data_IF_223658659272
#
_entry.id   IF_223658659272
#
_cell.length_a   1.000
_cell.length_b   1.000
_cell.length_c   1.000
_cell.angle_alpha   90.00
_cell.angle_beta   90.00
_cell.angle_gamma   90.00
#
_symmetry.space_group_name_H-M   'P 1'
#
loop_
_entity.id
_entity.type
_entity.pdbx_description
1 polymer ?
#
# COMPACT_ATOMS: atom_id res chain seq x y z
N UNK A 1 -30.16 -28.15 -75.81
CA UNK A 1 -29.31 -27.09 -76.30
C UNK A 1 -30.45 -26.18 -76.65
N UNK A 2 -30.14 -25.09 -76.27
CA UNK A 2 -30.57 -23.68 -76.35
C UNK A 2 -32.15 -23.35 -75.80
N UNK A 3 -32.24 -22.56 -75.60
CA UNK A 3 -31.53 -21.18 -74.71
C UNK A 3 -32.61 -19.90 -74.74
N UNK A 4 -32.37 -19.03 -73.77
CA UNK A 4 -33.25 -18.16 -72.79
C UNK A 4 -33.75 -17.02 -73.71
N UNK A 5 -34.95 -16.30 -72.90
CA UNK A 5 -35.20 -15.14 -73.47
C UNK A 5 -35.68 -14.27 -72.42
N UNK A 6 -35.35 -13.15 -71.47
CA UNK A 6 -36.00 -12.54 -70.69
C UNK A 6 -34.68 -11.27 -70.11
N UNK A 7 -34.70 -9.63 -70.72
CA UNK A 7 -35.61 -8.71 -70.29
C UNK A 7 -35.41 -8.30 -68.84
N UNK A 8 -34.55 -6.81 -69.25
CA UNK A 8 -34.21 -5.78 -68.22
C UNK A 8 -34.74 -4.44 -68.70
N UNK A 9 -34.81 -3.15 -68.12
CA UNK A 9 -35.77 -2.66 -67.09
C UNK A 9 -36.40 -1.67 -67.38
N UNK A 10 -37.50 -1.49 -66.72
CA UNK A 10 -38.15 0.05 -66.53
C UNK A 10 -37.25 1.06 -65.71
N UNK A 11 -37.78 2.06 -65.99
CA UNK A 11 -37.19 3.49 -65.04
C UNK A 11 -37.82 4.14 -63.73
N UNK A 12 -36.67 4.44 -63.18
CA UNK A 12 -36.94 5.16 -61.79
C UNK A 12 -37.57 6.61 -61.57
N UNK A 13 -38.33 6.78 -61.06
CA UNK A 13 -38.69 8.35 -59.89
C UNK A 13 -39.19 8.19 -58.67
N UNK A 14 -38.23 9.30 -58.27
CA UNK A 14 -38.55 9.92 -57.13
C UNK A 14 -39.22 9.51 -55.97
N UNK A 15 -38.89 9.48 -54.96
CA UNK A 15 -39.39 9.42 -53.41
C UNK A 15 -38.66 10.69 -52.37
N UNK A 16 -39.44 11.63 -52.12
CA UNK A 16 -38.93 12.74 -51.07
C UNK A 16 -38.59 12.20 -50.13
N UNK A 17 -37.28 11.95 -49.41
CA UNK A 17 -37.05 11.91 -48.20
C UNK A 17 -36.45 12.98 -47.23
N UNK A 18 -37.54 13.39 -46.30
CA UNK A 18 -37.14 14.61 -45.22
C UNK A 18 -36.10 13.99 -44.58
N UNK A 19 -35.42 14.99 -44.61
CA UNK A 19 -34.19 15.02 -43.54
C UNK A 19 -34.02 15.54 -41.92
N UNK A 20 -34.57 14.95 -41.04
CA UNK A 20 -34.59 15.13 -39.76
C UNK A 20 -32.79 15.34 -38.82
N UNK A 21 -32.43 16.30 -38.66
CA UNK A 21 -31.18 16.14 -38.31
C UNK A 21 -31.65 16.41 -36.70
N UNK A 22 -31.35 15.07 -35.95
CA UNK A 22 -30.99 14.98 -34.72
C UNK A 22 -29.74 15.06 -33.97
N UNK A 23 -29.94 16.04 -33.45
CA UNK A 23 -28.63 16.71 -33.08
C UNK A 23 -28.07 15.82 -31.61
N UNK A 24 -27.89 14.91 -31.63
CA UNK A 24 -26.94 14.15 -30.61
C UNK A 24 -26.38 15.04 -29.34
N UNK A 25 -27.01 15.45 -28.75
CA UNK A 25 -25.56 15.92 -27.57
C UNK A 25 -25.29 15.41 -26.53
N UNK A 26 -24.07 14.52 -27.20
CA UNK A 26 -23.55 14.03 -26.48
C UNK A 26 -23.01 14.40 -24.45
N UNK A 27 -23.62 14.38 -23.43
CA UNK A 27 -22.94 13.98 -22.15
C UNK A 27 -21.64 13.76 -21.85
N UNK A 28 -21.15 14.68 -22.29
CA UNK A 28 -19.51 14.35 -21.48
C UNK A 28 -19.63 14.11 -20.48
N UNK A 29 -19.60 13.05 -19.92
CA UNK A 29 -19.52 12.70 -18.19
C UNK A 29 -17.95 13.04 -18.05
N UNK A 30 -18.29 13.91 -16.82
CA UNK A 30 -17.38 14.93 -16.25
C UNK A 30 -16.44 13.63 -15.22
N UNK A 31 -15.48 12.73 -15.73
CA UNK A 31 -15.46 11.73 -14.73
C UNK A 31 -14.64 12.76 -13.81
N UNK A 32 -14.97 12.92 -12.62
CA UNK A 32 -14.67 12.94 -11.67
C UNK A 32 -13.06 12.81 -11.40
N UNK A 33 -12.01 13.59 -11.17
CA UNK A 33 -10.78 13.25 -11.24
C UNK A 33 -10.99 13.53 -9.17
N UNK A 34 -11.17 12.30 -8.86
CA UNK A 34 -10.86 12.46 -7.51
C UNK A 34 -9.97 12.66 -6.88
N UNK A 35 -9.39 13.84 -6.13
CA UNK A 35 -8.24 14.57 -6.36
C UNK A 35 -6.84 14.02 -6.09
N UNK A 36 -6.04 13.01 -6.52
CA UNK A 36 -4.82 12.64 -5.94
C UNK A 36 -4.26 14.37 -5.19
N UNK A 37 -3.70 14.22 -3.79
CA UNK A 37 -3.22 15.49 -3.36
C UNK A 37 -2.01 15.64 -4.51
N UNK A 38 -1.41 16.82 -4.13
CA UNK A 38 -0.44 17.84 -5.16
C UNK A 38 0.54 17.26 -5.46
N UNK A 39 1.04 15.91 -4.57
CA UNK A 39 2.15 14.96 -4.77
C UNK A 39 1.95 13.85 -5.27
N UNK A 40 1.65 13.63 -6.18
CA UNK A 40 2.16 12.17 -6.88
C UNK A 40 2.68 11.10 -6.03
N UNK A 41 2.33 9.95 -5.86
CA UNK A 41 3.80 8.85 -4.95
C UNK A 41 4.84 8.96 -5.25
N UNK A 42 5.79 9.93 -4.34
CA UNK A 42 7.29 9.78 -4.45
C UNK A 42 7.97 8.65 -5.03
N UNK A 43 8.08 8.80 -5.77
CA UNK A 43 8.99 7.55 -6.51
C UNK A 43 10.25 8.14 -6.90
N UNK A 44 10.83 7.09 -6.00
CA UNK A 44 10.84 6.28 -5.25
C UNK A 44 10.10 6.07 -3.91
N UNK A 45 9.42 5.38 -3.39
CA UNK A 45 8.83 5.18 -2.10
C UNK A 45 9.85 4.63 -0.94
N UNK A 46 10.82 5.61 -0.61
CA UNK A 46 11.97 5.75 0.65
C UNK A 46 11.22 6.18 1.82
N UNK A 47 10.22 6.42 2.25
CA UNK A 47 9.68 6.64 3.57
C UNK A 47 8.20 6.28 4.34
N UNK A 48 7.87 5.75 5.03
CA UNK A 48 6.40 4.78 5.20
C UNK A 48 6.16 5.38 6.08
N UNK A 49 5.17 5.75 6.47
CA UNK A 49 4.25 6.19 7.41
C UNK A 49 3.32 5.00 7.64
N UNK A 50 3.75 4.04 8.47
CA UNK A 50 3.03 2.59 8.86
C UNK A 50 2.13 2.63 9.84
N UNK A 51 0.53 2.62 9.65
CA UNK A 51 -0.44 2.68 10.66
C UNK A 51 -0.43 1.09 10.63
N UNK A 52 -0.56 0.90 12.90
CA UNK A 52 -0.83 -0.40 12.91
C UNK A 52 -2.10 -0.25 13.18
N UNK A 53 -3.14 -1.43 13.16
CA UNK A 53 -4.45 -1.34 14.03
C UNK A 53 -4.44 -2.59 14.45
N UNK A 54 -5.68 -2.79 15.36
CA UNK A 54 -5.98 -4.12 16.45
C UNK A 54 -6.22 -5.49 14.82
N UNK A 55 -6.01 -6.60 15.72
CA UNK A 55 -5.65 -7.60 14.78
C UNK A 55 -7.46 -8.11 15.40
N UNK A 56 -8.21 -8.70 13.83
CA UNK A 56 -9.42 -9.03 14.21
C UNK A 56 -9.66 -10.37 15.65
N UNK A 57 -10.67 -9.83 16.89
CA UNK A 57 -10.46 -10.55 17.73
C UNK A 57 -9.62 -9.82 18.94
N UNK A 58 -8.90 -8.89 18.74
CA UNK A 58 -7.86 -8.43 19.81
C UNK A 58 -9.14 -7.68 20.58
N UNK A 59 -8.90 -7.82 22.13
CA UNK A 59 -10.07 -7.16 23.35
C UNK A 59 -9.65 -5.40 23.49
N UNK A 60 -8.56 -4.71 23.07
CA UNK A 60 -8.24 -3.58 23.28
C UNK A 60 -8.33 -2.75 22.45
N UNK A 61 -8.56 -1.53 22.19
CA UNK A 61 -8.58 -0.57 20.65
C UNK A 61 -7.46 -0.24 20.46
N UNK A 62 -6.44 -0.58 20.75
CA UNK A 62 -4.93 -0.70 20.28
C UNK A 62 -4.61 0.43 19.15
N UNK A 63 -3.67 0.80 18.84
CA UNK A 63 -3.23 2.11 17.96
C UNK A 63 -1.96 2.17 17.87
N UNK A 64 -0.99 2.18 16.56
CA UNK A 64 0.05 2.11 16.52
C UNK A 64 0.76 2.99 15.17
N UNK A 65 1.69 3.94 15.55
CA UNK A 65 2.72 4.19 14.43
C UNK A 65 3.88 4.00 14.31
N UNK A 66 4.52 3.92 13.07
CA UNK A 66 6.15 3.84 12.56
C UNK A 66 6.33 4.63 11.59
N UNK A 67 6.87 5.61 12.03
CA UNK A 67 7.68 6.22 10.96
C UNK A 67 9.27 6.13 10.58
N UNK A 68 9.10 5.02 9.57
CA UNK A 68 9.75 4.92 8.68
C UNK A 68 10.88 5.14 7.76
N UNK A 69 12.34 5.66 8.41
CA UNK A 69 12.83 6.55 7.47
C UNK A 69 14.05 6.34 7.23
N UNK A 70 14.56 6.99 5.50
CA UNK A 70 15.83 6.42 5.14
C UNK A 70 15.97 7.93 4.91
N UNK A 71 17.38 8.63 5.68
CA UNK A 71 18.18 9.73 5.36
C UNK A 71 18.90 9.27 4.04
N UNK A 72 19.24 10.18 3.35
CA UNK A 72 20.28 10.54 2.44
C UNK A 72 21.62 10.28 2.77
N UNK A 73 22.03 8.57 3.30
CA UNK A 73 23.65 8.55 4.00
C UNK A 73 24.37 7.15 2.85
N UNK A 74 25.52 7.12 3.73
CA UNK A 74 26.23 6.09 3.00
C UNK A 74 26.13 4.88 3.57
N UNK A 75 25.30 4.91 4.67
CA UNK A 75 25.35 3.60 5.68
C UNK A 75 24.03 2.73 5.55
N UNK A 76 23.05 4.00 4.25
CA UNK A 76 21.73 3.23 4.27
C UNK A 76 21.32 2.69 5.88
N UNK A 77 20.99 3.85 6.52
CA UNK A 77 20.48 3.23 7.90
C UNK A 77 19.17 3.48 7.71
N UNK A 78 18.21 2.69 7.99
CA UNK A 78 16.60 3.24 8.00
C UNK A 78 16.22 3.47 9.85
N UNK A 79 16.21 4.68 9.96
CA UNK A 79 15.34 4.82 11.51
C UNK A 79 13.94 4.88 11.67
N UNK A 80 13.22 3.75 12.71
CA UNK A 80 12.20 3.95 13.10
C UNK A 80 11.58 4.35 14.45
N UNK A 81 10.85 5.41 14.22
CA UNK A 81 10.40 5.99 15.29
C UNK A 81 9.10 5.21 15.36
N UNK A 82 9.04 4.37 16.63
CA UNK A 82 7.44 3.53 17.05
C UNK A 82 6.76 4.28 18.35
N UNK A 83 5.84 4.88 18.15
CA UNK A 83 4.72 5.49 18.97
C UNK A 83 3.52 3.92 18.89
N UNK A 84 2.96 2.97 20.21
CA UNK A 84 1.90 2.71 20.19
C UNK A 84 0.78 3.27 21.74
N UNK A 85 -0.12 3.28 21.89
CA UNK A 85 -1.13 3.53 22.53
C UNK A 85 -2.32 2.82 23.02
N UNK A 86 -3.09 2.35 24.10
CA UNK A 86 -4.51 2.19 23.86
C UNK A 86 -3.99 0.65 24.17
N UNK A 87 -2.84 0.07 24.82
CA UNK A 87 -2.59 -1.45 24.60
C UNK A 87 -2.56 -1.86 26.50
N UNK A 88 -2.07 -2.66 27.21
CA UNK A 88 -1.78 -3.28 27.99
C UNK A 88 -0.87 -2.17 28.85
N UNK A 89 -1.14 -1.75 30.26
CA UNK A 89 -0.07 -1.05 30.75
C UNK A 89 1.09 -1.77 31.47
N UNK A 90 2.19 -1.23 31.58
CA UNK A 90 2.88 -1.07 32.23
C UNK A 90 3.64 -2.82 31.46
N UNK A 91 3.84 -2.52 30.30
CA UNK A 91 3.19 -4.25 29.44
C UNK A 91 4.41 -4.26 28.36
N UNK A 92 4.95 -5.18 28.07
CA UNK A 92 6.40 -5.43 27.14
C UNK A 92 6.04 -6.01 25.88
N UNK A 93 6.14 -4.92 24.67
CA UNK A 93 5.94 -5.26 23.14
C UNK A 93 7.17 -5.25 22.46
N UNK A 94 7.10 -6.08 20.95
CA UNK A 94 8.28 -6.12 20.00
C UNK A 94 7.29 -5.93 18.72
N UNK A 95 8.14 -4.72 18.17
CA UNK A 95 7.67 -4.67 16.58
C UNK A 95 8.82 -6.21 15.96
N UNK A 96 7.80 -6.29 14.36
CA UNK A 96 8.27 -7.11 13.79
C UNK A 96 7.88 -6.83 12.65
N UNK A 97 8.97 -6.92 11.29
CA UNK A 97 8.62 -6.49 9.82
C UNK A 97 8.66 -8.02 9.22
N UNK A 98 7.78 -7.89 8.19
CA UNK A 98 7.98 -9.26 7.47
C UNK A 98 7.93 -8.72 5.60
N UNK A 99 9.10 -8.95 4.58
CA UNK A 99 9.08 -8.68 3.38
C UNK A 99 8.56 -9.29 2.40
N UNK A 100 8.19 -9.18 1.76
CA UNK A 100 7.94 -9.51 0.33
C UNK A 100 8.65 -9.56 -1.47
N UNK A 101 8.89 -9.84 -1.97
CA UNK A 101 9.41 -9.33 -3.22
C UNK A 101 8.93 -9.54 -4.07
N UNK A 102 7.84 -10.21 -3.87
CA UNK A 102 6.83 -9.95 -5.29
C UNK A 102 5.77 -8.46 -5.15
N UNK A 103 6.60 -7.73 -5.95
CA UNK A 103 6.15 -5.87 -5.90
C UNK A 103 4.33 -6.24 -6.42
N UNK A 104 3.55 -6.57 -5.69
CA UNK A 104 2.24 -6.49 -6.09
C UNK A 104 1.00 -5.61 -4.85
N UNK A 105 1.77 -5.56 -4.05
CA UNK A 105 0.82 -4.80 -2.86
C UNK A 105 -0.07 -5.45 -2.01
N UNK A 106 0.21 -6.89 -1.99
CA UNK A 106 -0.09 -8.09 -1.50
C UNK A 106 0.82 -8.43 -0.74
N UNK A 107 1.28 -8.25 0.59
CA UNK A 107 2.06 -8.64 1.63
C UNK A 107 1.57 -9.82 2.21
N UNK A 108 2.28 -11.12 1.51
CA UNK A 108 2.50 -12.82 1.89
C UNK A 108 3.56 -13.01 2.82
N UNK A 109 4.64 -12.37 2.68
CA UNK A 109 5.33 -13.08 3.40
C UNK A 109 5.21 -13.61 5.47
N UNK A 110 5.86 -13.79 5.23
CA UNK A 110 5.84 -14.97 6.65
C UNK A 110 6.93 -14.89 7.62
N UNK A 111 8.18 -14.34 6.48
CA UNK A 111 9.92 -13.84 7.37
C UNK A 111 10.02 -12.86 8.17
N UNK A 112 9.19 -13.02 9.50
CA UNK A 112 9.02 -12.16 10.55
C UNK A 112 10.39 -12.05 11.11
N UNK A 113 11.02 -10.66 11.35
CA UNK A 113 11.88 -10.36 11.83
C UNK A 113 11.62 -9.31 12.89
N UNK A 114 12.26 -9.55 14.54
CA UNK A 114 12.17 -8.99 14.96
C UNK A 114 12.83 -7.65 15.31
N UNK A 115 12.45 -6.57 15.60
CA UNK A 115 13.40 -5.14 15.32
C UNK A 115 13.79 -4.51 16.36
N UNK A 116 14.39 -3.87 16.48
CA UNK A 116 15.44 -3.39 17.43
C UNK A 116 16.69 -2.18 17.11
N UNK A 117 17.69 -2.10 17.68
CA UNK A 117 19.04 -1.05 17.67
C UNK A 117 19.78 -2.18 16.65
N UNK A 118 19.63 -2.33 15.51
CA UNK A 118 20.29 -3.04 14.58
C UNK A 118 19.77 -4.39 14.65
N UNK A 119 20.68 -5.51 15.03
CA UNK A 119 20.59 -6.51 14.82
C UNK A 119 20.15 -6.69 16.91
N UNK A 120 20.22 -6.21 17.71
CA UNK A 120 20.09 -6.43 18.69
C UNK A 120 18.12 -6.20 19.10
N UNK A 121 17.19 -7.06 19.69
CA UNK A 121 16.20 -6.64 19.57
C UNK A 121 15.91 -5.87 20.92
N UNK A 122 14.93 -4.80 20.37
CA UNK A 122 14.55 -3.60 21.51
C UNK A 122 12.67 -3.32 21.94
N UNK A 123 12.53 -3.69 22.97
CA UNK A 123 11.30 -3.96 23.21
C UNK A 123 10.34 -2.27 23.23
N UNK A 124 9.43 -2.39 23.19
CA UNK A 124 8.07 -1.35 23.33
C UNK A 124 7.82 -1.42 24.82
N UNK A 125 8.20 -0.60 25.69
CA UNK A 125 7.40 -0.75 26.94
C UNK A 125 6.64 0.65 27.17
N UNK A 126 5.27 -0.17 27.36
CA UNK A 126 4.30 1.03 27.47
C UNK A 126 4.30 0.94 28.84
N UNK A 127 3.62 2.72 29.22
CA UNK A 127 3.48 3.45 30.50
C UNK A 127 2.17 2.93 31.40
N UNK A 128 1.91 3.16 32.21
CA UNK A 128 0.70 3.10 32.93
C UNK A 128 -0.94 3.38 32.42
N UNK A 129 -0.13 4.25 30.98
CA UNK A 129 -1.50 4.58 30.06
C UNK A 129 -1.27 3.55 29.31
N UNK A 130 -0.61 2.16 29.39
CA UNK A 130 -0.60 1.75 27.74
C UNK A 130 -0.15 2.48 26.61
N UNK A 131 0.60 3.50 26.55
CA UNK A 131 1.56 4.29 25.60
C UNK A 131 2.63 3.93 25.71
N UNK A 132 3.50 3.84 24.85
CA UNK A 132 4.95 2.93 24.62
C UNK A 132 5.65 3.54 22.76
N UNK A 133 6.90 3.79 23.33
CA UNK A 133 7.67 4.01 22.55
C UNK A 133 8.86 3.43 22.20
N UNK A 134 9.82 3.46 21.05
CA UNK A 134 10.51 3.09 21.10
C UNK A 134 11.37 3.12 20.01
N UNK A 135 12.87 3.50 19.58
CA UNK A 135 13.40 4.70 18.81
C UNK A 135 14.79 3.24 17.89
N UNK A 136 14.00 2.69 17.06
CA UNK A 136 14.80 1.47 16.45
C UNK A 136 15.68 1.52 14.69
N UNK A 137 16.19 1.32 14.79
CA UNK A 137 16.93 1.41 13.20
C UNK A 137 17.60 0.07 13.04
N UNK A 138 17.40 0.21 11.23
CA UNK A 138 18.63 -1.19 10.02
C UNK A 138 19.33 -0.74 9.25
N UNK A 139 20.57 -1.28 9.02
CA UNK A 139 20.88 -1.38 7.96
C UNK A 139 20.61 -1.89 7.04
N UNK A 140 20.71 -1.19 5.58
CA UNK A 140 20.69 -2.01 4.00
C UNK A 140 21.82 -2.15 3.92
N UNK A 141 23.18 -1.70 3.99
CA UNK A 141 24.46 -1.55 3.54
C UNK A 141 24.19 -2.56 2.26
N UNK A 142 24.08 -3.61 2.64
CA UNK A 142 24.18 -5.33 1.74
C UNK A 142 22.91 -5.47 0.90
N UNK A 143 22.02 -4.63 0.70
CA UNK A 143 20.95 -4.56 -0.04
C UNK A 143 21.26 -3.17 -1.34
N UNK A 144 21.25 -3.96 -2.66
CA UNK A 144 21.15 -3.11 -3.38
C UNK A 144 20.19 -1.62 -3.82
N UNK A 145 20.59 -0.22 -4.30
CA UNK A 145 20.27 0.48 -4.42
C UNK A 145 19.07 0.53 -5.72
N UNK A 146 18.08 0.77 -5.00
CA UNK A 146 16.68 0.37 -5.95
C UNK A 146 15.99 -0.76 -5.73
N UNK A 147 16.58 -1.70 -4.80
CA UNK A 147 15.68 -3.24 -4.72
C UNK A 147 14.45 -2.43 -3.97
N UNK A 148 13.35 -3.06 -4.43
CA UNK A 148 11.56 -3.15 -4.32
C UNK A 148 10.99 -4.12 -3.22
N UNK A 149 10.65 -3.87 -2.69
CA UNK A 149 9.80 -4.79 -1.92
C UNK A 149 8.23 -4.41 -1.16
N UNK A 150 7.15 -5.12 -1.10
CA UNK A 150 6.99 -5.61 -0.19
C UNK A 150 6.60 -5.38 1.09
N UNK A 151 6.37 -4.31 2.07
CA UNK A 151 6.73 -4.03 3.52
C UNK A 151 5.26 -4.47 4.51
N UNK A 152 5.17 -5.01 5.61
CA UNK A 152 3.92 -4.77 6.62
C UNK A 152 4.88 -5.28 7.86
N UNK A 153 4.06 -4.89 9.36
CA UNK A 153 4.68 -4.51 10.63
C UNK A 153 3.18 -5.26 11.42
N UNK A 154 3.84 -5.64 12.28
CA UNK A 154 2.67 -6.40 13.57
C UNK A 154 3.72 -5.76 14.40
N UNK A 155 2.70 -5.57 16.28
CA UNK A 155 3.41 -5.85 17.13
C UNK A 155 3.09 -7.04 18.09
N UNK A 156 3.95 -7.37 18.71
CA UNK A 156 3.77 -8.55 19.08
C UNK A 156 3.80 -8.54 21.01
N UNK A 157 3.01 -9.11 21.87
CA UNK A 157 2.75 -9.15 23.01
C UNK A 157 4.24 -10.14 23.35
N UNK A 158 5.63 -8.97 24.16
CA UNK A 158 6.79 -10.22 24.34
C UNK A 158 6.78 -11.14 25.25
N UNK A 159 5.54 -11.10 25.93
CA UNK A 159 5.39 -12.39 26.87
C UNK A 159 4.46 -13.60 26.26
N UNK A 160 3.61 -13.26 25.37
CA UNK A 160 2.66 -14.34 24.72
C UNK A 160 3.04 -14.68 23.20
N UNK A 161 3.58 -13.66 22.96
CA UNK A 161 3.72 -13.95 21.52
C UNK A 161 2.90 -13.64 20.43
N UNK A 162 1.42 -13.05 21.32
CA UNK A 162 0.32 -13.00 20.27
C UNK A 162 0.31 -11.83 19.64
N UNK A 163 -0.14 -11.69 18.03
CA UNK A 163 -0.19 -10.61 17.50
C UNK A 163 -1.57 -9.84 18.38
N UNK A 164 -0.99 -8.38 18.81
CA UNK A 164 -1.90 -7.46 18.87
C UNK A 164 -1.88 -6.20 17.84
N UNK A 165 -1.39 -5.44 17.32
CA UNK A 165 -1.63 -5.04 15.82
C UNK A 165 -0.71 -5.36 14.77
N UNK A 166 -1.70 -5.14 13.87
CA UNK A 166 -1.04 -5.03 12.29
C UNK A 166 -1.31 -4.46 11.39
N UNK A 167 -0.38 -3.69 10.55
CA UNK A 167 -0.53 -2.64 9.61
C UNK A 167 -0.42 -3.54 8.12
N UNK A 168 -1.16 -2.74 7.42
CA UNK A 168 -1.66 -2.97 6.13
C UNK A 168 -0.28 -3.14 5.16
N UNK A 169 -0.30 -3.94 3.51
CA UNK A 169 0.70 -3.42 3.37
C UNK A 169 1.39 -2.47 2.62
N UNK A 170 2.71 -2.15 2.45
CA UNK A 170 3.13 -1.14 1.45
C UNK A 170 4.27 -1.54 0.91
N UNK A 171 4.86 -0.30 -0.18
CA UNK A 171 5.77 -1.01 -0.77
C UNK A 171 6.81 0.30 -0.37
N UNK A 172 8.06 -0.27 -0.58
CA UNK A 172 9.53 0.11 -0.27
C UNK A 172 10.48 0.42 -1.36
N UNK A 173 11.37 1.00 -1.29
CA UNK A 173 12.16 0.91 -2.24
C UNK A 173 13.76 1.55 -1.20
N UNK A 174 14.82 0.60 -1.31
CA UNK A 174 16.07 1.18 -0.89
C UNK A 174 16.60 2.14 -1.58
N UNK A 175 17.43 3.56 -0.73
CA UNK A 175 18.04 4.98 -1.02
C UNK A 175 19.12 5.06 -0.51
N UNK A 176 19.74 6.09 -1.10
CA UNK A 176 20.80 6.42 -0.65
C UNK A 176 20.87 8.00 -0.55
#
# INVERSE_FOLDING_TARGET
MFGAKAASLPKFFTSLAVVTTLVAVTAVAAQADAGAPPWGPATPNFNLQVILRPVGGATDGGFGLVKFRQPKDAEKIVYLDVWVRDLAPNHSYSLQRAVDPNVNGDCTGTNWLTLGQGLVPRAITTDEMGTGRAELFRNLASIPLGTQFDIHFRVIDSATSAVVLESTCYQYTVSQ
#
